data_IF_030539065309
#
_entry.id   IF_030539065309
#
_cell.length_a   1.000
_cell.length_b   1.000
_cell.length_c   1.000
_cell.angle_alpha   90.00
_cell.angle_beta   90.00
_cell.angle_gamma   90.00
#
_symmetry.space_group_name_H-M   'P 1'
#
loop_
_entity.id
_entity.type
_entity.pdbx_description
1 polymer ?
#
# COMPACT_ATOMS: atom_id res chain seq x y z
N UNK A 1 -2.87 -1.39 -12.76
CA UNK A 1 -1.78 -2.19 -14.01
C UNK A 1 -3.00 -3.58 -14.03
N UNK A 2 -2.97 -4.55 -15.00
CA UNK A 2 -3.66 -5.81 -14.96
C UNK A 2 -3.16 -6.61 -14.08
N UNK A 3 -3.82 -7.40 -13.76
CA UNK A 3 -3.24 -8.42 -12.21
C UNK A 3 -2.90 -7.92 -11.12
N UNK A 4 -2.58 -6.84 -10.88
CA UNK A 4 -2.07 -6.43 -9.44
C UNK A 4 -3.25 -6.63 -8.37
N UNK A 5 -2.54 -6.47 -6.99
CA UNK A 5 -3.56 -6.79 -6.13
C UNK A 5 -4.27 -5.68 -5.83
N UNK A 6 -4.22 -4.61 -6.06
CA UNK A 6 -5.02 -3.37 -6.15
C UNK A 6 -5.98 -3.31 -7.35
N UNK A 7 -5.38 -3.75 -8.55
CA UNK A 7 -6.39 -3.96 -9.85
C UNK A 7 -7.69 -5.11 -9.33
N UNK A 8 -6.95 -6.04 -8.55
CA UNK A 8 -8.52 -7.20 -8.22
C UNK A 8 -9.00 -6.11 -7.29
N UNK A 9 -8.84 -5.74 -6.04
CA UNK A 9 -9.30 -5.71 -4.81
C UNK A 9 -9.77 -4.35 -4.72
N UNK A 10 -9.25 -3.17 -5.11
CA UNK A 10 -8.70 -1.52 -5.13
C UNK A 10 -7.45 -1.46 -3.94
N UNK A 11 -7.18 -0.25 -3.42
CA UNK A 11 -8.07 0.66 -3.99
C UNK A 11 -7.59 1.05 -5.71
N UNK A 12 -8.45 1.80 -6.18
CA UNK A 12 -8.10 2.31 -7.35
C UNK A 12 -7.38 3.57 -7.39
N UNK A 13 -6.37 3.68 -8.37
CA UNK A 13 -5.28 4.93 -8.94
C UNK A 13 -5.70 6.40 -8.37
N UNK A 14 -7.17 7.07 -8.62
CA UNK A 14 -7.41 8.07 -8.02
C UNK A 14 -8.12 7.98 -6.16
N UNK A 15 -7.22 7.03 -5.44
CA UNK A 15 -7.77 6.86 -4.41
C UNK A 15 -6.65 7.56 -3.10
N UNK A 16 -6.89 7.87 -1.90
CA UNK A 16 -5.80 8.00 -1.33
C UNK A 16 -6.37 6.81 0.16
N UNK A 17 -4.88 6.30 0.09
CA UNK A 17 -5.19 5.56 1.34
C UNK A 17 -5.17 6.13 3.06
N UNK A 18 -6.25 5.67 3.81
CA UNK A 18 -6.30 6.41 5.67
C UNK A 18 -5.86 5.29 6.31
N UNK A 19 -6.44 3.88 6.23
CA UNK A 19 -5.90 3.30 7.25
C UNK A 19 -5.30 1.83 6.74
N UNK A 20 -4.40 1.46 7.20
CA UNK A 20 -4.25 -0.32 6.71
C UNK A 20 -4.28 -1.26 8.21
N UNK A 21 -5.08 -2.21 8.00
CA UNK A 21 -5.71 -2.93 9.60
C UNK A 21 -6.13 -2.09 10.55
N UNK A 22 -6.52 -0.92 10.71
CA UNK A 22 -6.98 -0.11 11.61
C UNK A 22 -6.09 1.10 11.96
N UNK A 23 -4.53 0.97 11.53
CA UNK A 23 -3.11 2.10 11.60
C UNK A 23 -3.29 3.40 10.64
N UNK A 24 -3.93 3.97 10.94
CA UNK A 24 -3.63 5.47 10.48
C UNK A 24 -2.50 5.68 9.66
N UNK A 25 -2.63 6.25 8.10
CA UNK A 25 -1.82 6.24 7.71
C UNK A 25 -2.01 7.70 6.94
N UNK A 26 -1.11 8.64 7.76
CA UNK A 26 -1.38 10.36 7.15
C UNK A 26 0.40 10.36 6.60
N UNK A 27 1.49 10.12 6.52
CA UNK A 27 2.31 10.16 5.87
C UNK A 27 2.54 8.82 5.25
N UNK A 28 3.95 8.96 4.16
CA UNK A 28 4.43 8.03 3.86
C UNK A 28 5.12 6.83 4.48
N UNK A 29 5.90 7.38 5.41
CA UNK A 29 6.47 6.52 6.81
C UNK A 29 5.43 5.55 7.05
N UNK A 30 4.20 6.24 7.65
CA UNK A 30 2.90 5.46 8.16
C UNK A 30 2.82 4.28 6.91
N UNK A 31 2.75 4.61 5.91
CA UNK A 31 2.13 3.53 4.67
C UNK A 31 3.57 2.04 5.46
N UNK A 32 4.39 2.59 4.95
CA UNK A 32 5.95 1.92 4.98
C UNK A 32 6.03 1.13 6.10
N UNK A 33 5.87 1.84 7.46
CA UNK A 33 6.10 1.21 8.25
C UNK A 33 4.16 -0.13 8.65
N UNK A 34 3.24 0.54 7.99
CA UNK A 34 2.30 -0.35 7.98
C UNK A 34 1.99 -1.63 7.27
N UNK A 35 2.87 -1.66 6.05
CA UNK A 35 3.30 -2.62 5.20
C UNK A 35 4.12 -3.51 6.08
N UNK A 36 5.49 -2.84 6.77
CA UNK A 36 6.24 -3.95 7.37
C UNK A 36 5.95 -5.13 8.44
N UNK A 37 4.82 -4.47 9.09
CA UNK A 37 4.63 -4.93 10.26
C UNK A 37 3.52 -6.57 9.63
N UNK A 38 3.04 -6.27 8.31
CA UNK A 38 2.57 -7.49 7.88
C UNK A 38 2.93 -8.51 7.72
N UNK A 39 2.56 -10.16 7.59
CA UNK A 39 3.13 -11.26 7.46
C UNK A 39 3.77 -11.15 6.18
N UNK A 40 5.01 -11.48 6.20
CA UNK A 40 5.35 -11.70 4.29
C UNK A 40 5.18 -12.66 3.79
N UNK A 41 4.55 -13.37 4.17
CA UNK A 41 3.46 -13.88 3.16
C UNK A 41 2.12 -13.48 2.47
N UNK A 42 1.10 -14.31 1.86
CA UNK A 42 -0.11 -14.08 1.30
C UNK A 42 -1.43 -13.60 2.21
N UNK A 43 -0.92 -12.68 2.57
CA UNK A 43 -1.43 -12.20 3.73
C UNK A 43 -3.13 -11.36 3.03
N UNK A 44 -3.81 -11.52 4.25
CA UNK A 44 -5.25 -10.32 3.62
C UNK A 44 -4.88 -9.33 4.45
N UNK A 45 -4.64 -7.92 4.13
CA UNK A 45 -5.34 -6.57 4.93
C UNK A 45 -6.51 -6.19 4.74
N UNK A 46 -6.71 -4.89 5.52
CA UNK A 46 -7.69 -4.27 5.44
C UNK A 46 -7.39 -2.87 4.83
N UNK A 47 -8.24 -2.25 3.94
CA UNK A 47 -7.75 -1.04 3.62
C UNK A 47 -8.82 0.14 3.71
N UNK A 48 -8.51 0.95 4.46
CA UNK A 48 -9.30 1.90 4.57
C UNK A 48 -8.95 3.43 2.96
N UNK A 49 -9.77 3.40 2.48
CA UNK A 49 -9.50 4.92 1.39
C UNK A 49 -10.45 5.56 1.24
N UNK A 50 -9.74 6.83 0.89
CA UNK A 50 -10.84 7.89 -0.08
C UNK A 50 -10.67 8.10 -1.54
N UNK A 51 -11.47 8.34 -1.99
CA UNK A 51 -11.81 8.62 -3.03
C UNK A 51 -11.88 10.06 -3.11
N UNK A 52 -11.77 10.97 -4.71
CA UNK A 52 -11.60 11.72 -4.98
C UNK A 52 -12.58 12.87 -5.02
N UNK A 53 -13.60 12.41 -4.12
CA UNK A 53 -15.21 12.90 -3.98
C UNK A 53 -14.94 12.88 -2.31
N UNK A 54 -14.23 12.60 -1.48
CA UNK A 54 -14.09 12.53 -0.31
C UNK A 54 -15.43 11.25 0.47
N UNK A 55 -15.65 10.78 -0.47
CA UNK A 55 -16.37 9.16 0.12
C UNK A 55 -15.40 7.92 0.61
N UNK A 56 -15.43 7.85 2.00
CA UNK A 56 -14.59 6.65 2.27
C UNK A 56 -15.10 5.10 1.81
N UNK A 57 -14.29 4.41 1.74
CA UNK A 57 -14.15 3.07 0.94
C UNK A 57 -13.49 2.15 2.44
N UNK A 58 -13.90 0.68 2.24
CA UNK A 58 -13.11 -0.27 2.98
C UNK A 58 -13.19 -1.20 1.92
N UNK A 59 -11.78 -1.71 1.74
CA UNK A 59 -11.69 -3.18 1.16
C UNK A 59 -10.79 -4.32 1.57
N UNK A 60 -10.93 -5.61 1.27
CA UNK A 60 -9.86 -6.37 1.38
C UNK A 60 -8.88 -6.46 0.59
N UNK A 61 -7.61 -6.11 0.55
CA UNK A 61 -6.50 -6.86 -0.25
C UNK A 61 -5.99 -7.79 -0.02
N UNK A 62 -5.78 -8.86 -0.76
CA UNK A 62 -4.69 -10.20 -0.79
C UNK A 62 -3.20 -9.34 -0.80
N UNK A 63 -2.25 -9.31 0.00
CA UNK A 63 -0.67 -9.41 -0.44
C UNK A 63 -0.32 -10.28 -1.36
N UNK A 64 0.71 -9.93 -2.16
CA UNK A 64 1.14 -10.98 -2.80
C UNK A 64 2.47 -10.32 -3.47
N UNK A 65 3.60 -10.45 -2.81
CA UNK A 65 4.71 -10.24 -2.51
C UNK A 65 5.31 -10.79 -3.79
N UNK A 66 5.23 -12.10 -3.56
CA UNK A 66 6.46 -12.53 -4.10
C UNK A 66 5.97 -12.38 -5.70
N UNK A 67 5.35 -12.16 -6.24
CA UNK A 67 4.75 -11.64 -7.41
C UNK A 67 4.81 -10.17 -8.38
N UNK A 68 4.52 -9.43 -6.76
CA UNK A 68 4.49 -7.95 -6.38
C UNK A 68 5.05 -7.54 -5.37
N UNK A 69 6.82 -7.50 -5.56
CA UNK A 69 7.64 -7.15 -4.61
C UNK A 69 7.19 -5.25 -4.23
N UNK A 70 7.20 -4.91 -2.75
CA UNK A 70 6.91 -3.31 -2.35
C UNK A 70 8.38 -3.30 -2.91
N UNK A 71 8.58 -1.76 -3.17
CA UNK A 71 9.83 -0.82 -2.71
C UNK A 71 9.94 0.03 -2.54
N UNK A 72 10.06 0.81 -2.09
CA UNK A 72 10.58 2.28 -1.64
C UNK A 72 11.35 2.96 -2.74
N UNK A 73 11.38 4.18 -2.92
CA UNK A 73 12.47 4.91 -3.95
C UNK A 73 12.43 5.98 -3.16
N UNK A 74 13.95 6.22 -3.25
CA UNK A 74 14.04 7.73 -2.07
C UNK A 74 15.50 8.39 -3.08
N UNK A 75 14.99 9.70 -3.05
CA UNK A 75 15.99 10.74 -3.38
C UNK A 75 17.18 11.14 -2.23
N UNK A 76 18.28 10.37 -2.14
CA UNK A 76 19.43 10.91 -1.56
C UNK A 76 20.58 11.12 -2.55
N UNK A 77 21.20 12.67 -1.71
CA UNK A 77 22.79 12.85 -2.33
C UNK A 77 22.81 12.60 -4.17
N UNK A 78 21.55 13.60 -4.75
CA UNK A 78 21.68 13.70 -6.17
C UNK A 78 20.90 12.28 -6.41
N UNK A 79 20.99 11.04 -6.31
CA UNK A 79 20.35 9.95 -6.53
C UNK A 79 19.36 9.10 -6.10
N UNK A 80 18.74 8.30 -7.01
CA UNK A 80 17.83 7.66 -6.80
C UNK A 80 18.24 6.33 -5.87
N UNK A 81 17.59 5.87 -5.10
CA UNK A 81 17.90 4.69 -4.35
C UNK A 81 16.84 3.72 -4.01
N UNK A 82 16.58 2.74 -4.77
CA UNK A 82 15.65 1.59 -4.33
C UNK A 82 15.73 0.39 -3.28
N UNK A 83 15.10 0.45 -2.46
CA UNK A 83 14.83 -0.36 -1.05
C UNK A 83 13.81 -1.33 -1.56
N UNK A 84 13.82 -2.49 -1.29
CA UNK A 84 13.01 -3.18 -1.19
C UNK A 84 11.98 -3.76 0.31
N UNK A 85 10.81 -3.03 0.61
CA UNK A 85 10.55 -3.03 1.97
C UNK A 85 9.54 -4.57 1.96
N UNK A 86 10.35 -5.34 2.51
CA UNK A 86 10.39 -6.45 3.04
C UNK A 86 9.27 -6.62 4.34
#
# INVERSE_FOLDING_TARGET
YAGSPAARYGPPPTSRICEINGDPIRHLDDFVAALQRQPKSNASIRIKYMDLSGKVHLTTLKLEPTFWPTSELNYVDGAWHRTCIE
#
